data_IF_562342772957
#
_entry.id   IF_562342772957
#
_cell.length_a   1.000
_cell.length_b   1.000
_cell.length_c   1.000
_cell.angle_alpha   90.00
_cell.angle_beta   90.00
_cell.angle_gamma   90.00
#
_symmetry.space_group_name_H-M   'P 1'
#
loop_
_entity.id
_entity.type
_entity.pdbx_description
1 polymer ?
#
# COMPACT_ATOMS: atom_id res chain seq x y z
N UNK A 1 27.93 22.05 -10.01
CA UNK A 1 28.54 20.78 -10.15
C UNK A 1 27.58 19.86 -10.41
N UNK A 2 27.41 19.31 -11.74
CA UNK A 2 26.04 18.35 -11.89
C UNK A 2 25.85 17.19 -10.44
N UNK A 3 24.58 17.07 -9.74
CA UNK A 3 24.23 16.00 -8.82
C UNK A 3 24.71 14.51 -9.43
N UNK A 4 25.29 14.30 -9.25
CA UNK A 4 26.12 12.44 -9.27
C UNK A 4 24.84 11.85 -8.12
N UNK A 5 23.60 11.60 -8.83
CA UNK A 5 22.49 10.76 -8.47
C UNK A 5 23.34 10.03 -8.85
N UNK A 6 23.74 8.65 -7.36
CA UNK A 6 23.58 7.15 -7.83
C UNK A 6 22.75 6.72 -8.73
N UNK A 7 22.34 5.83 -9.54
CA UNK A 7 21.17 5.37 -10.39
C UNK A 7 20.73 4.41 -9.60
N UNK A 8 20.12 4.29 -8.41
CA UNK A 8 19.84 3.50 -8.08
C UNK A 8 18.57 2.88 -9.13
N UNK A 9 18.77 1.66 -9.32
CA UNK A 9 17.42 0.87 -10.00
C UNK A 9 16.06 1.25 -10.01
N UNK A 10 15.28 1.23 -10.21
CA UNK A 10 13.47 1.83 -9.97
C UNK A 10 13.47 0.49 -9.36
N UNK A 11 12.32 0.80 -8.46
CA UNK A 11 11.66 -0.02 -7.56
C UNK A 11 10.21 -0.34 -8.55
N UNK A 12 9.92 -1.31 -8.88
CA UNK A 12 8.83 -1.61 -9.53
C UNK A 12 8.16 -2.56 -8.22
N UNK A 13 7.33 -2.87 -7.90
CA UNK A 13 5.82 -3.47 -7.01
C UNK A 13 4.40 -3.40 -7.61
N UNK A 14 3.93 -4.16 -7.64
CA UNK A 14 2.37 -4.51 -7.75
C UNK A 14 1.65 -4.33 -6.44
N UNK A 15 0.65 -3.39 -6.65
CA UNK A 15 -0.56 -4.05 -5.56
C UNK A 15 -1.44 -5.01 -5.93
N UNK A 16 -1.97 -6.03 -5.15
CA UNK A 16 -1.79 -7.47 -5.28
C UNK A 16 -3.48 -7.02 -5.00
N UNK A 17 -4.36 -6.23 -5.66
CA UNK A 17 -5.80 -6.15 -5.89
C UNK A 17 -6.50 -7.50 -6.71
N UNK A 18 -7.31 -7.69 -6.35
CA UNK A 18 -7.59 -9.32 -6.57
C UNK A 18 -8.13 -9.53 -8.16
N UNK A 19 -9.02 -8.28 -8.41
CA UNK A 19 -9.59 -8.32 -10.17
C UNK A 19 -8.74 -6.88 -10.64
N UNK A 20 -7.46 -6.12 -10.23
CA UNK A 20 -7.19 -4.95 -10.69
C UNK A 20 -7.38 -3.72 -9.99
N UNK A 21 -6.94 -2.69 -9.77
CA UNK A 21 -7.47 -1.24 -9.71
C UNK A 21 -8.40 -0.60 -10.20
N UNK A 22 -8.58 -0.60 -11.46
CA UNK A 22 -9.66 -0.24 -12.52
C UNK A 22 -10.59 -0.78 -11.88
N UNK A 23 -11.88 0.47 -11.41
CA UNK A 23 -13.17 -0.10 -11.24
C UNK A 23 -14.33 -1.44 -12.38
N UNK A 24 -14.18 -1.49 -13.40
CA UNK A 24 -14.79 -2.60 -14.40
C UNK A 24 -13.76 -3.36 -14.42
N UNK A 25 -12.45 -3.60 -13.83
CA UNK A 25 -11.39 -4.42 -14.13
C UNK A 25 -12.00 -6.16 -13.69
N UNK A 26 -12.68 -6.11 -12.97
CA UNK A 26 -13.69 -7.63 -12.53
C UNK A 26 -14.44 -7.95 -13.46
N UNK A 27 -14.87 -7.50 -14.11
CA UNK A 27 -16.29 -8.07 -15.09
C UNK A 27 -15.33 -8.14 -16.55
N UNK A 28 -14.12 -7.89 -16.73
CA UNK A 28 -13.13 -8.35 -17.99
C UNK A 28 -13.33 -9.93 -17.97
N UNK A 29 -13.82 -10.66 -19.18
CA UNK A 29 -13.92 -12.23 -19.95
C UNK A 29 -12.75 -13.17 -19.05
N UNK A 30 -11.59 -12.07 -19.09
CA UNK A 30 -10.23 -12.88 -17.98
C UNK A 30 -10.09 -13.11 -17.33
N UNK A 31 -10.83 -11.76 -16.25
CA UNK A 31 -11.00 -11.70 -14.70
C UNK A 31 -11.38 -13.29 -14.02
N UNK A 32 -10.88 -13.18 -13.08
CA UNK A 32 -11.23 -14.25 -12.13
C UNK A 32 -11.70 -14.17 -11.00
N UNK A 33 -12.91 -12.91 -10.67
CA UNK A 33 -13.63 -12.84 -9.40
C UNK A 33 -13.78 -13.74 -8.42
N UNK A 34 -14.14 -14.98 -8.99
CA UNK A 34 -14.78 -16.35 -8.27
C UNK A 34 -13.47 -16.66 -7.19
N UNK A 35 -12.17 -16.25 -7.69
CA UNK A 35 -10.57 -16.96 -7.13
C UNK A 35 -10.17 -15.68 -5.69
N UNK A 36 -11.28 -15.04 -5.79
CA UNK A 36 -10.73 -13.76 -4.40
C UNK A 36 -10.30 -14.47 -2.99
N UNK A 37 -11.10 -15.32 -2.65
CA UNK A 37 -10.87 -16.07 -1.76
C UNK A 37 -9.89 -17.28 -1.72
N UNK A 38 -9.07 -17.85 -2.71
CA UNK A 38 -8.68 -18.71 -3.02
C UNK A 38 -6.94 -18.17 -2.92
N UNK A 39 -6.32 -19.17 -1.54
CA UNK A 39 -4.89 -19.08 -1.84
C UNK A 39 -4.14 -19.17 -3.14
N UNK A 40 -4.19 -20.19 -3.96
CA UNK A 40 -3.77 -20.48 -5.52
C UNK A 40 -3.58 -18.99 -6.29
N UNK A 41 -4.96 -18.13 -5.85
CA UNK A 41 -5.09 -16.90 -6.70
C UNK A 41 -3.56 -15.89 -6.44
N UNK A 42 -2.99 -15.66 -5.05
CA UNK A 42 -2.21 -14.91 -4.51
C UNK A 42 -0.80 -15.32 -4.70
N UNK A 43 -0.70 -17.07 -5.04
CA UNK A 43 0.32 -17.50 -4.92
C UNK A 43 0.85 -17.77 -6.60
N UNK A 44 0.14 -17.71 -7.27
CA UNK A 44 -0.36 -17.18 -8.52
C UNK A 44 0.86 -15.72 -9.38
N UNK A 45 -0.12 -14.69 -8.47
CA UNK A 45 0.62 -13.44 -8.61
C UNK A 45 1.84 -13.42 -8.61
N UNK A 46 2.03 -14.03 -7.10
CA UNK A 46 3.52 -13.70 -6.67
C UNK A 46 4.45 -14.38 -7.92
N UNK A 47 4.22 -15.59 -7.65
CA UNK A 47 5.10 -16.31 -8.59
C UNK A 47 5.51 -15.25 -9.80
N UNK A 48 4.26 -14.92 -10.65
CA UNK A 48 4.64 -14.09 -11.86
C UNK A 48 4.82 -13.11 -11.64
N UNK A 49 4.49 -11.89 -10.54
CA UNK A 49 5.34 -10.98 -9.96
C UNK A 49 6.92 -11.44 -10.00
N UNK A 50 7.55 -12.15 -9.91
CA UNK A 50 8.98 -12.66 -9.30
C UNK A 50 9.30 -13.02 -10.53
N UNK A 51 9.01 -13.80 -11.19
CA UNK A 51 9.31 -13.88 -12.74
C UNK A 51 9.93 -13.25 -13.31
N UNK A 52 8.39 -11.86 -13.36
CA UNK A 52 8.71 -10.70 -14.05
C UNK A 52 9.49 -9.58 -13.82
N UNK A 53 10.49 -9.93 -12.74
CA UNK A 53 11.15 -9.07 -12.03
C UNK A 53 10.64 -7.95 -11.12
N UNK A 54 9.34 -7.98 -10.60
CA UNK A 54 9.30 -7.08 -9.78
C UNK A 54 9.67 -7.11 -8.52
N UNK A 55 9.92 -6.38 -7.71
CA UNK A 55 10.77 -6.14 -6.64
C UNK A 55 9.55 -6.28 -5.17
N UNK A 56 8.76 -5.99 -5.15
CA UNK A 56 7.61 -6.52 -4.11
C UNK A 56 6.39 -6.97 -4.69
N UNK A 57 5.56 -7.47 -3.70
CA UNK A 57 3.93 -7.53 -4.15
C UNK A 57 3.64 -6.94 -2.57
N UNK A 58 2.73 -6.19 -3.08
CA UNK A 58 1.73 -5.15 -1.98
C UNK A 58 0.41 -5.70 -1.66
N UNK A 59 0.17 -5.71 -0.88
CA UNK A 59 -1.42 -6.11 -0.31
C UNK A 59 -1.92 -4.66 0.72
N UNK A 60 -2.93 -3.94 -0.39
CA UNK A 60 -3.16 -2.21 0.80
C UNK A 60 -4.50 -2.87 1.85
N UNK A 61 -4.81 -2.52 2.25
CA UNK A 61 -6.05 -2.72 3.71
C UNK A 61 -6.62 -1.21 3.80
N UNK A 62 -7.84 -1.19 3.91
CA UNK A 62 -9.18 -0.33 4.41
C UNK A 62 -9.41 -0.49 5.65
N UNK A 63 -9.43 -1.85 6.66
CA UNK A 63 -10.07 -2.25 8.09
C UNK A 63 -11.40 -2.18 7.30
N UNK A 64 -12.47 -1.82 6.46
CA UNK A 64 -13.30 -1.96 6.59
C UNK A 64 -13.84 -2.99 5.20
N UNK A 65 -15.31 -3.31 5.80
CA UNK A 65 -15.46 -4.33 4.67
C UNK A 65 -16.79 -3.63 4.44
N UNK A 66 -16.83 -3.32 2.59
CA UNK A 66 -17.65 -2.63 1.87
C UNK A 66 -18.19 -3.76 1.39
N UNK A 67 -19.15 -4.38 1.54
CA UNK A 67 -19.91 -5.28 0.81
C UNK A 67 -20.84 -4.23 -0.70
N UNK A 68 -19.98 -4.37 -1.60
CA UNK A 68 -20.35 -3.45 -2.60
C UNK A 68 -20.04 -4.50 -4.07
N UNK A 69 -20.56 -6.08 -3.61
CA UNK A 69 -20.41 -7.02 -4.97
C UNK A 69 -20.83 -6.72 -6.40
N UNK A 70 -21.95 -5.75 -6.18
CA UNK A 70 -22.51 -4.89 -7.19
C UNK A 70 -21.66 -3.98 -8.09
N UNK A 71 -20.76 -3.22 -7.46
CA UNK A 71 -19.97 -2.56 -8.02
C UNK A 71 -17.95 -3.06 -8.33
N UNK A 72 -17.87 -3.56 -7.12
CA UNK A 72 -16.56 -4.18 -7.01
C UNK A 72 -16.43 -5.05 -6.29
N UNK A 73 -15.47 -6.25 -6.18
CA UNK A 73 -15.28 -7.25 -5.48
C UNK A 73 -13.40 -7.07 -4.86
N UNK A 74 -13.88 -5.80 -3.37
CA UNK A 74 -12.49 -5.25 -3.07
C UNK A 74 -12.01 -5.50 -1.42
N UNK A 75 -10.72 -6.20 -1.18
CA UNK A 75 -10.20 -5.65 0.25
C UNK A 75 -11.24 -6.89 1.40
N UNK A 76 -10.71 -7.71 1.13
CA UNK A 76 -11.94 -9.16 2.56
C UNK A 76 -10.89 -9.63 2.81
N UNK A 77 -9.38 -9.66 2.86
CA UNK A 77 -8.61 -10.66 2.92
C UNK A 77 -7.65 -9.92 3.86
N UNK A 78 -7.20 -10.63 5.02
CA UNK A 78 -5.61 -10.23 5.69
C UNK A 78 -4.34 -10.04 5.00
N UNK A 79 -3.92 -8.54 5.00
CA UNK A 79 -2.36 -8.93 4.20
C UNK A 79 -1.38 -9.72 4.52
N UNK A 80 -1.64 -9.72 5.83
CA UNK A 80 -0.10 -10.70 6.37
C UNK A 80 -0.30 -12.16 5.90
N UNK A 81 -1.91 -12.50 6.21
CA UNK A 81 -2.35 -13.89 5.88
C UNK A 81 -1.75 -13.30 4.41
N UNK A 82 -2.12 -13.48 3.65
CA UNK A 82 -2.54 -13.25 1.98
C UNK A 82 -0.41 -13.17 1.58
N UNK A 83 0.05 -13.06 2.52
CA UNK A 83 1.47 -12.69 2.00
C UNK A 83 2.40 -13.55 2.76
N UNK A 84 2.03 -14.38 3.83
CA UNK A 84 2.28 -15.49 4.31
C UNK A 84 2.53 -16.70 3.47
N UNK A 85 1.29 -16.90 2.63
CA UNK A 85 0.83 -17.69 1.41
C UNK A 85 2.07 -17.60 0.13
N UNK A 86 2.00 -15.75 -0.12
CA UNK A 86 3.05 -15.40 -1.17
C UNK A 86 4.94 -15.52 -0.55
N UNK A 87 4.83 -16.05 0.48
CA UNK A 87 6.19 -16.23 0.67
C UNK A 87 6.39 -17.38 0.40
N UNK A 88 5.71 -18.44 0.67
CA UNK A 88 5.98 -19.60 0.29
C UNK A 88 6.24 -20.28 -0.58
N UNK A 89 5.88 -19.56 -1.76
CA UNK A 89 6.03 -19.73 -3.01
C UNK A 89 6.75 -19.22 -3.60
N UNK A 90 7.62 -17.83 -3.10
CA UNK A 90 8.67 -17.22 -3.61
C UNK A 90 10.03 -16.92 -2.68
N UNK A 91 11.16 -16.22 -3.21
CA UNK A 91 12.44 -16.67 -3.14
C UNK A 91 13.03 -14.76 -2.48
N UNK A 92 12.38 -14.48 -3.78
CA UNK A 92 13.00 -13.13 -3.55
C UNK A 92 12.07 -11.81 -3.25
N UNK A 93 10.80 -11.96 -3.72
CA UNK A 93 9.77 -10.80 -3.71
C UNK A 93 9.73 -10.41 -2.73
N UNK A 94 9.77 -9.24 -2.35
CA UNK A 94 9.16 -8.40 -1.22
C UNK A 94 7.84 -8.11 -1.12
N UNK A 95 7.63 -8.20 0.31
CA UNK A 95 6.25 -8.86 1.06
C UNK A 95 5.47 -7.79 1.73
N UNK A 96 4.94 -6.03 0.93
CA UNK A 96 4.76 -4.92 1.80
C UNK A 96 3.26 -5.63 2.32
N UNK A 97 2.98 -5.21 3.55
CA UNK A 97 1.76 -5.18 4.20
C UNK A 97 1.42 -4.56 4.92
N UNK A 98 -0.26 -3.81 4.72
CA UNK A 98 -1.00 -2.65 4.91
C UNK A 98 -0.93 -2.87 6.50
N UNK A 99 -0.55 -2.53 7.61
CA UNK A 99 -1.05 -2.40 8.72
C UNK A 99 -1.63 -0.91 9.74
N UNK A 100 -2.57 -0.83 10.55
CA UNK A 100 -3.19 0.35 10.87
C UNK A 100 -2.20 0.51 12.36
N UNK A 101 -1.62 2.02 12.07
CA UNK A 101 -1.07 2.38 13.41
C UNK A 101 -2.28 3.33 14.42
N UNK A 102 -3.21 2.78 14.03
CA UNK A 102 -4.73 3.59 14.76
C UNK A 102 -5.13 2.24 14.97
N UNK A 103 -5.03 1.38 15.10
CA UNK A 103 -6.04 0.06 15.42
C UNK A 103 -5.53 -0.88 16.22
N UNK A 104 -4.55 -1.19 15.76
CA UNK A 104 -3.55 -2.32 16.23
C UNK A 104 -2.38 -2.42 17.67
N UNK A 105 -2.06 -3.10 18.48
CA UNK A 105 -1.20 -2.55 19.17
C UNK A 105 -0.13 -3.15 18.69
N UNK A 106 0.72 -2.09 19.50
CA UNK A 106 2.23 -1.93 18.50
C UNK A 106 2.95 -3.74 18.95
N UNK A 107 2.61 -4.25 19.95
CA UNK A 107 3.10 -5.61 19.94
C UNK A 107 2.70 -6.71 19.32
N UNK A 108 1.09 -6.19 18.07
CA UNK A 108 1.01 -7.41 17.33
C UNK A 108 1.28 -7.04 16.35
N UNK A 109 1.68 -5.58 16.08
CA UNK A 109 2.28 -5.42 14.85
C UNK A 109 3.80 -6.08 14.72
N UNK A 110 4.40 -5.80 15.55
CA UNK A 110 5.86 -6.34 15.36
C UNK A 110 6.34 -7.61 15.83
N UNK A 111 4.71 -8.09 16.30
CA UNK A 111 5.75 -9.91 16.42
C UNK A 111 5.06 -10.07 15.26
N UNK A 112 3.65 -9.58 14.34
CA UNK A 112 3.38 -10.46 13.10
C UNK A 112 4.16 -10.20 11.98
N UNK A 113 4.83 -8.93 11.69
CA UNK A 113 6.02 -8.49 10.89
C UNK A 113 6.98 -9.44 11.41
N UNK A 114 7.33 -9.31 12.40
CA UNK A 114 8.98 -10.10 12.70
C UNK A 114 8.48 -11.49 12.47
N UNK A 115 7.61 -12.22 12.72
CA UNK A 115 6.50 -13.98 12.06
C UNK A 115 7.22 -13.61 10.50
N UNK A 116 6.09 -13.02 9.71
CA UNK A 116 6.70 -12.74 8.33
C UNK A 116 8.01 -12.43 7.75
N UNK A 117 9.10 -11.92 8.94
CA UNK A 117 9.89 -11.48 8.08
C UNK A 117 10.80 -12.92 8.26
N UNK A 118 11.31 -13.73 9.48
CA UNK A 118 11.53 -14.66 9.38
C UNK A 118 10.98 -15.96 8.36
N UNK A 119 9.60 -15.45 8.34
CA UNK A 119 9.43 -16.66 7.16
C UNK A 119 9.29 -16.97 6.14
N UNK A 120 9.78 -15.43 5.93
CA UNK A 120 10.35 -15.03 4.48
C UNK A 120 11.57 -14.81 4.19
N UNK A 121 12.54 -14.85 5.34
CA UNK A 121 13.99 -14.89 4.88
C UNK A 121 14.24 -13.22 4.82
N UNK A 122 13.85 -12.43 5.49
CA UNK A 122 14.04 -10.90 5.64
C UNK A 122 13.51 -9.82 4.28
N UNK A 123 12.30 -10.61 3.98
CA UNK A 123 11.27 -9.64 3.11
C UNK A 123 10.25 -8.99 3.59
N UNK A 124 9.99 -8.73 4.66
CA UNK A 124 8.93 -7.93 4.92
C UNK A 124 8.87 -6.94 4.92
N UNK A 125 7.75 -5.86 5.06
CA UNK A 125 7.86 -4.64 5.02
C UNK A 125 6.10 -3.99 5.29
N UNK A 126 6.06 -3.08 6.38
CA UNK A 126 5.08 -2.57 7.10
C UNK A 126 5.00 -1.18 6.23
N UNK A 127 3.43 -0.97 5.39
CA UNK A 127 2.93 0.15 5.33
C UNK A 127 2.28 0.59 6.42
N UNK A 128 2.37 1.30 6.60
CA UNK A 128 2.12 2.03 7.97
C UNK A 128 0.78 3.31 7.44
N UNK A 129 -0.29 2.95 7.92
CA UNK A 129 -1.64 3.65 7.91
C UNK A 129 -2.07 4.26 9.02
N UNK A 130 -2.53 5.60 8.63
CA UNK A 130 -3.15 6.19 10.06
C UNK A 130 -4.60 6.23 9.41
N UNK A 131 -5.73 5.70 10.05
CA UNK A 131 -7.01 5.77 9.59
C UNK A 131 -8.10 6.44 10.06
N UNK A 132 -8.63 7.21 9.38
CA UNK A 132 -9.78 8.28 9.17
C UNK A 132 -11.17 7.68 8.95
N UNK A 133 -11.48 6.78 8.46
CA UNK A 133 -12.70 6.17 8.01
C UNK A 133 -13.45 5.54 9.38
N UNK A 134 -14.90 6.64 9.69
CA UNK A 134 -15.72 6.22 10.86
C UNK A 134 -16.02 4.75 10.80
N UNK A 135 -15.83 4.19 9.68
CA UNK A 135 -16.99 2.64 9.57
C UNK A 135 -15.81 2.08 10.12
N UNK A 136 -14.98 2.03 9.82
CA UNK A 136 -13.23 1.05 10.00
C UNK A 136 -12.94 1.51 11.70
N UNK A 137 -13.30 2.56 12.27
CA UNK A 137 -13.09 3.20 13.87
C UNK A 137 -14.09 2.56 14.37
N UNK A 138 -15.51 2.02 13.64
CA UNK A 138 -16.53 1.61 14.62
C UNK A 138 -16.05 0.06 14.61
N UNK A 139 -15.45 -0.38 13.60
CA UNK A 139 -14.95 -1.68 13.53
C UNK A 139 -14.48 -2.47 14.71
N UNK A 140 -13.35 -1.31 15.31
CA UNK A 140 -12.48 -1.83 16.01
C UNK A 140 -12.82 -1.37 17.85
N UNK A 141 -14.08 -0.83 17.78
CA UNK A 141 -14.84 -0.29 18.81
C UNK A 141 -14.85 1.43 19.40
N UNK A 142 -14.26 2.09 18.59
CA UNK A 142 -14.45 3.57 18.90
C UNK A 142 -15.72 3.95 18.05
N UNK A 143 -15.83 5.13 18.86
CA UNK A 143 -16.97 6.13 18.43
C UNK A 143 -16.76 6.72 17.65
N UNK A 144 -15.62 7.13 17.28
CA UNK A 144 -14.93 8.09 15.98
C UNK A 144 -13.21 8.12 15.56
N UNK A 145 -13.31 8.55 14.66
CA UNK A 145 -11.72 7.85 14.40
C UNK A 145 -10.93 8.79 15.06
N UNK A 146 -10.08 8.75 14.94
CA UNK A 146 -8.61 9.99 15.57
C UNK A 146 -8.75 10.96 15.04
N UNK A 147 -8.98 12.22 15.12
CA UNK A 147 -8.58 13.43 14.12
C UNK A 147 -7.44 13.79 13.70
N UNK A 148 -7.32 14.02 12.45
CA UNK A 148 -6.57 14.31 11.38
C UNK A 148 -4.92 14.61 12.21
N UNK A 149 -5.34 16.52 12.86
CA UNK A 149 -4.38 16.67 13.51
C UNK A 149 -3.95 16.19 14.73
N UNK A 150 -4.24 14.94 15.14
CA UNK A 150 -3.71 14.27 16.45
C UNK A 150 -2.89 12.91 15.25
N UNK A 151 -3.79 12.69 14.33
CA UNK A 151 -3.57 10.94 14.02
C UNK A 151 -1.68 10.65 13.92
N UNK A 152 -1.10 11.63 13.22
CA UNK A 152 0.17 11.48 13.01
C UNK A 152 0.93 11.15 14.18
N UNK A 153 0.86 12.37 15.46
CA UNK A 153 1.35 11.98 16.42
C UNK A 153 1.04 10.66 17.30
N UNK A 154 -0.15 10.42 17.11
CA UNK A 154 -0.81 9.12 18.05
C UNK A 154 0.28 7.80 16.89
N UNK A 155 0.55 7.72 15.69
CA UNK A 155 1.29 6.81 14.82
C UNK A 155 2.92 7.11 15.09
N UNK A 156 3.52 8.29 15.73
CA UNK A 156 4.54 8.38 15.65
C UNK A 156 5.22 7.72 17.17
N UNK A 157 3.85 7.75 17.93
CA UNK A 157 4.49 6.93 19.60
C UNK A 157 4.03 5.11 18.94
N UNK A 158 3.36 4.99 17.87
CA UNK A 158 3.26 3.60 17.76
C UNK A 158 4.46 2.99 16.92
N UNK A 159 4.67 4.03 15.94
CA UNK A 159 5.83 3.41 15.60
C UNK A 159 7.28 3.44 16.33
N UNK A 160 7.75 3.98 16.94
CA UNK A 160 8.42 4.13 18.07
C UNK A 160 8.36 2.98 19.49
N UNK A 161 7.35 2.67 19.47
CA UNK A 161 7.42 1.44 20.36
C UNK A 161 7.61 0.16 18.98
N UNK A 162 6.91 0.32 18.29
CA UNK A 162 7.33 -1.29 17.54
C UNK A 162 8.90 -1.50 17.11
N UNK A 163 9.59 -0.40 16.99
CA UNK A 163 10.67 0.05 16.38
C UNK A 163 12.10 -0.63 17.71
N UNK A 164 10.97 -0.34 18.91
CA UNK A 164 11.81 -0.45 19.83
C UNK A 164 11.38 -2.07 20.54
N UNK A 165 10.65 -2.51 20.32
CA UNK A 165 10.38 -3.70 20.60
C UNK A 165 10.98 -4.78 19.25
N UNK A 166 11.16 -4.67 18.31
CA UNK A 166 12.32 -5.17 16.92
C UNK A 166 13.90 -4.77 17.39
N UNK A 167 14.01 -4.10 18.38
CA UNK A 167 15.48 -4.16 18.73
C UNK A 167 15.74 -4.77 19.75
N UNK A 168 14.83 -5.78 20.32
CA UNK A 168 15.09 -7.25 21.10
C UNK A 168 14.23 -6.79 22.47
N UNK A 169 13.03 -5.74 22.80
CA UNK A 169 12.56 -5.70 23.54
C UNK A 169 11.54 -6.68 24.27
N UNK A 170 10.73 -6.92 25.27
CA UNK A 170 9.63 -7.47 25.70
C UNK A 170 9.75 -8.49 24.93
N UNK A 171 10.67 -9.79 24.81
CA UNK A 171 10.38 -11.01 24.49
C UNK A 171 9.10 -11.11 22.84
N UNK A 172 9.47 -10.03 21.96
CA UNK A 172 8.93 -10.20 20.33
C UNK A 172 10.50 -10.65 20.18
N UNK A 173 10.40 -11.72 19.49
CA UNK A 173 11.51 -11.93 18.21
C UNK A 173 11.92 -10.77 17.56
N UNK A 174 13.51 -10.40 17.50
CA UNK A 174 14.39 -9.42 16.54
C UNK A 174 13.76 -10.40 15.32
N UNK A 175 13.40 -9.14 13.98
CA UNK A 175 13.49 -9.72 12.77
C UNK A 175 14.55 -10.13 12.74
N UNK A 176 14.92 -10.76 11.02
CA UNK A 176 15.92 -10.97 10.31
C UNK A 176 16.56 -10.18 9.80
N UNK A 177 15.59 -8.82 9.08
CA UNK A 177 16.16 -7.53 9.06
C UNK A 177 16.61 -6.69 10.15
N UNK A 178 17.75 -5.84 10.54
CA UNK A 178 17.59 -4.70 11.16
C UNK A 178 16.23 -4.47 11.87
N UNK A 179 15.29 -4.20 10.73
CA UNK A 179 13.97 -4.06 11.12
C UNK A 179 13.41 -4.25 9.83
N UNK A 180 12.26 -4.69 9.51
CA UNK A 180 11.03 -4.99 8.17
C UNK A 180 11.25 -2.81 7.54
N UNK A 181 10.96 -3.32 6.29
CA UNK A 181 11.09 -1.91 5.39
C UNK A 181 10.53 -1.41 5.59
N UNK A 182 9.64 -0.03 6.41
CA UNK A 182 8.96 1.29 6.56
C UNK A 182 8.21 1.29 5.21
N UNK A 183 7.36 1.12 5.09
CA UNK A 183 6.08 2.09 3.71
C UNK A 183 5.47 3.44 3.93
N UNK A 184 4.94 4.25 3.29
CA UNK A 184 3.73 5.12 3.56
C UNK A 184 3.34 5.78 2.31
N UNK A 185 2.63 5.99 2.48
CA UNK A 185 1.11 6.60 1.37
C UNK A 185 0.75 8.26 1.91
N UNK A 186 0.81 8.61 2.86
CA UNK A 186 -0.04 10.12 3.04
C UNK A 186 0.69 11.08 2.05
N UNK A 187 0.14 11.79 1.59
CA UNK A 187 0.36 13.11 1.04
C UNK A 187 0.24 14.52 2.03
N UNK A 188 -0.69 14.36 2.94
CA UNK A 188 -0.94 15.85 3.13
C UNK A 188 0.44 16.41 4.34
N UNK A 189 0.49 17.75 4.31
CA UNK A 189 1.43 18.01 4.89
C UNK A 189 2.16 17.13 6.11
N UNK A 190 1.48 16.82 7.15
CA UNK A 190 1.85 16.05 8.51
C UNK A 190 2.05 14.97 7.98
N UNK A 191 1.49 14.10 7.08
CA UNK A 191 1.99 12.92 6.41
C UNK A 191 3.45 12.77 5.67
N UNK A 192 3.06 14.05 5.13
CA UNK A 192 4.75 13.96 4.82
C UNK A 192 5.98 14.21 5.65
N UNK A 193 5.54 15.29 6.53
CA UNK A 193 6.57 15.21 7.73
C UNK A 193 6.78 13.83 8.41
N UNK A 194 5.86 13.13 8.80
CA UNK A 194 5.50 11.97 9.13
C UNK A 194 6.64 10.96 8.20
N UNK A 195 5.89 10.93 6.88
CA UNK A 195 7.08 9.56 6.34
C UNK A 195 8.34 10.03 6.00
N UNK A 196 8.41 11.32 6.24
CA UNK A 196 10.25 11.78 5.85
C UNK A 196 10.65 11.48 6.97
N UNK A 197 9.95 11.23 8.64
CA UNK A 197 10.77 10.90 9.65
C UNK A 197 10.89 9.23 9.43
N UNK A 198 10.03 8.48 9.19
CA UNK A 198 9.68 7.29 9.46
C UNK A 198 10.30 6.31 8.00
N UNK A 199 9.95 6.68 6.80
CA UNK A 199 9.17 5.70 6.01
C UNK A 199 10.76 5.51 4.88
N UNK A 200 11.19 4.14 4.82
CA UNK A 200 12.23 3.73 3.56
C UNK A 200 11.79 4.22 2.18
N UNK A 201 10.28 3.65 2.00
CA UNK A 201 9.40 3.94 0.70
C UNK A 201 8.22 4.69 0.75
N UNK A 202 8.22 5.61 0.03
CA UNK A 202 6.88 6.40 -0.08
C UNK A 202 6.21 6.01 -1.46
N UNK A 203 5.12 5.56 -1.57
CA UNK A 203 3.92 5.58 -2.59
C UNK A 203 3.02 6.45 -2.52
N UNK A 204 2.83 7.59 -3.77
CA UNK A 204 2.32 8.67 -3.89
C UNK A 204 1.68 8.37 -5.45
N UNK A 205 0.51 9.55 -5.65
CA UNK A 205 -0.32 9.51 -7.14
C UNK A 205 0.27 10.36 -7.42
N UNK A 206 1.19 11.13 -7.66
CA UNK A 206 1.48 12.20 -8.22
C UNK A 206 1.11 12.23 -10.01
N UNK A 207 0.56 12.99 -10.25
CA UNK A 207 -0.03 13.19 -11.54
C UNK A 207 0.68 13.65 -12.69
N UNK A 208 1.97 14.15 -12.68
CA UNK A 208 2.74 14.61 -13.51
C UNK A 208 4.32 14.38 -13.46
N UNK A 209 5.34 14.13 -14.10
CA UNK A 209 7.30 13.92 -13.60
C UNK A 209 7.30 15.30 -12.57
N UNK A 210 6.97 16.44 -13.26
CA UNK A 210 7.26 17.48 -12.57
C UNK A 210 7.03 17.51 -11.06
N UNK A 211 5.34 17.02 -10.74
CA UNK A 211 5.07 17.31 -9.02
C UNK A 211 5.70 16.33 -8.52
N UNK A 212 6.27 14.99 -9.47
CA UNK A 212 6.99 13.77 -8.57
C UNK A 212 8.05 14.24 -8.39
N UNK A 213 8.70 15.18 -9.00
CA UNK A 213 10.09 15.35 -8.91
C UNK A 213 10.07 16.89 -7.51
N UNK A 214 8.93 17.47 -7.78
CA UNK A 214 8.77 18.61 -6.46
C UNK A 214 8.42 17.68 -5.21
N UNK A 215 7.34 16.56 -5.18
CA UNK A 215 6.89 15.82 -4.22
C UNK A 215 8.38 15.59 -3.58
N UNK A 216 9.33 14.47 -4.05
CA UNK A 216 10.47 14.09 -4.16
C UNK A 216 11.73 15.03 -3.06
N UNK A 217 11.04 15.80 -3.43
CA UNK A 217 12.48 17.32 -3.19
C UNK A 217 11.70 17.55 -1.70
N UNK A 218 10.58 17.92 -2.00
CA UNK A 218 10.16 17.98 -0.32
C UNK A 218 10.11 17.02 0.36
N UNK A 219 10.00 15.53 0.47
CA UNK A 219 10.19 15.02 1.28
C UNK A 219 11.81 15.02 1.66
N UNK A 220 12.57 15.29 0.69
CA UNK A 220 13.82 15.00 0.84
C UNK A 220 14.34 16.54 1.99
N UNK A 221 14.06 17.37 1.76
CA UNK A 221 14.06 18.30 2.61
C UNK A 221 13.73 18.25 4.09
N UNK A 222 12.67 17.77 4.15
CA UNK A 222 11.99 17.66 5.70
C UNK A 222 12.78 16.25 6.24
N UNK A 223 13.29 14.89 5.33
CA UNK A 223 14.24 14.09 5.91
C UNK A 223 15.25 14.89 6.23
N UNK A 224 16.08 15.55 6.07
CA UNK A 224 16.77 16.18 6.30
C UNK A 224 16.65 17.09 8.04
N UNK A 225 15.64 17.98 7.59
CA UNK A 225 15.61 18.64 8.35
C UNK A 225 14.57 17.87 10.20
N UNK A 226 14.50 16.15 9.66
CA UNK A 226 14.35 15.50 10.75
C UNK A 226 15.60 14.57 10.68
N UNK A 227 16.58 15.04 10.82
CA UNK A 227 18.07 14.31 10.56
C UNK A 227 18.20 13.42 10.53
N UNK A 228 17.65 12.47 9.33
CA UNK A 228 17.87 11.65 8.54
C UNK A 228 18.85 11.31 7.47
N UNK A 229 20.40 10.48 7.64
CA UNK A 229 21.15 10.35 6.73
C UNK A 229 20.68 10.60 5.11
N UNK A 230 19.47 9.31 5.14
CA UNK A 230 18.86 9.29 3.91
C UNK A 230 17.42 9.46 3.62
N UNK A 231 16.94 10.30 2.28
CA UNK A 231 15.15 10.04 2.32
C UNK A 231 14.88 9.11 2.33
N UNK A 232 13.63 8.74 1.83
CA UNK A 232 12.84 7.66 1.61
C UNK A 232 12.55 8.09 0.18
N UNK A 233 12.68 6.80 -0.59
CA UNK A 233 12.67 6.54 -2.03
C UNK A 233 11.22 6.91 -2.42
N UNK A 234 10.81 7.62 -3.43
CA UNK A 234 9.57 7.71 -4.25
C UNK A 234 9.36 7.46 -5.51
N UNK A 235 8.30 6.08 -5.03
CA UNK A 235 7.25 5.34 -5.77
C UNK A 235 6.11 6.03 -6.60
N UNK A 236 5.91 5.97 -7.82
CA UNK A 236 4.50 6.78 -8.28
C UNK A 236 3.60 5.42 -8.73
N UNK A 237 2.54 5.73 -8.40
CA UNK A 237 1.50 4.68 -8.57
C UNK A 237 0.86 5.03 -10.15
N UNK A 238 1.27 3.66 -11.54
CA UNK A 238 0.78 3.65 -12.45
C UNK A 238 -0.26 2.46 -12.66
N UNK A 239 -1.41 2.92 -14.19
CA UNK A 239 -1.92 1.56 -13.80
C UNK A 239 -1.91 1.96 -15.64
N UNK A 240 -1.06 0.73 -16.40
CA UNK A 240 -1.05 0.89 -17.38
C UNK A 240 -2.06 -0.43 -18.10
N UNK A 241 -2.44 0.13 -19.10
CA UNK A 241 -3.00 -0.63 -20.13
C UNK A 241 -2.00 -1.19 -21.56
N UNK A 242 -1.54 -2.33 -21.22
CA UNK A 242 0.10 -2.96 -21.91
C UNK A 242 -1.06 -4.03 -23.11
N UNK A 243 -0.82 -3.34 -24.56
CA UNK A 243 -0.64 -4.20 -25.65
C UNK A 243 0.19 -4.09 -26.45
N UNK A 244 0.13 -5.07 -27.75
CA UNK A 244 1.47 -4.81 -28.68
C UNK A 244 1.35 -3.56 -29.84
N UNK A 245 0.18 -2.60 -29.39
CA UNK A 245 0.03 -1.59 -30.25
C UNK A 245 -0.71 -0.23 -29.35
N UNK A 246 -0.25 1.17 -29.87
CA UNK A 246 -0.64 2.05 -28.96
C UNK A 246 -2.26 1.86 -28.84
N UNK A 247 -2.88 1.81 -30.01
CA UNK A 247 -4.12 1.53 -30.48
C UNK A 247 -4.65 0.45 -30.01
N UNK A 248 -4.48 -0.62 -29.95
CA UNK A 248 -4.50 -1.46 -29.03
C UNK A 248 -4.50 -1.18 -27.30
N UNK A 249 -3.88 -0.40 -27.22
CA UNK A 249 -4.21 -0.47 -25.69
C UNK A 249 -4.80 0.61 -25.19
N UNK A 250 -5.31 1.47 -26.29
CA UNK A 250 -6.08 2.94 -26.03
C UNK A 250 -7.83 2.14 -26.17
N UNK A 251 -7.56 0.98 -27.01
CA UNK A 251 -9.02 0.27 -27.53
C UNK A 251 -9.57 -0.79 -26.05
N UNK A 252 -8.17 -1.32 -25.55
CA UNK A 252 -8.78 -2.49 -24.40
C UNK A 252 -8.76 -1.24 -23.12
N UNK A 253 -8.52 0.07 -22.98
CA UNK A 253 -8.73 0.81 -21.92
C UNK A 253 -10.39 1.61 -21.88
N UNK A 254 -10.51 2.07 -23.67
CA UNK A 254 -11.68 1.69 -23.81
C UNK A 254 -12.95 0.94 -23.07
N UNK A 255 -12.68 -0.49 -23.55
CA UNK A 255 -13.33 -1.46 -22.99
C UNK A 255 -13.72 -1.71 -21.20
N UNK A 256 -12.23 -1.14 -21.00
CA UNK A 256 -12.46 -1.44 -19.63
C UNK A 256 -13.41 -0.01 -19.01
N UNK A 257 -13.10 1.09 -19.54
CA UNK A 257 -13.73 2.13 -19.21
C UNK A 257 -16.04 2.22 -19.35
N UNK A 258 -16.03 1.16 -20.44
CA UNK A 258 -17.09 0.93 -20.72
C UNK A 258 -17.52 0.32 -19.24
N UNK A 259 -17.24 -0.51 -18.66
CA UNK A 259 -17.36 -2.10 -18.31
C UNK A 259 -18.10 -1.29 -16.68
N UNK A 260 -17.43 0.13 -16.38
CA UNK A 260 -17.89 0.53 -15.12
C UNK A 260 -19.16 0.76 -14.40
N UNK A 261 -19.35 0.29 -13.63
CA UNK A 261 -21.07 0.83 -13.21
C UNK A 261 -21.03 2.65 -13.14
N UNK A 262 -21.90 3.00 -13.58
CA UNK A 262 -22.43 4.42 -13.37
C UNK A 262 -23.05 4.43 -12.03
N UNK A 263 -23.32 3.69 -10.98
CA UNK A 263 -23.55 3.83 -9.43
C UNK A 263 -22.08 3.73 -8.70
N UNK A 264 -21.42 3.04 -9.26
CA UNK A 264 -20.03 3.24 -8.79
C UNK A 264 -19.32 4.41 -8.35
N UNK A 265 -18.70 4.90 -9.78
CA UNK A 265 -18.38 6.17 -9.80
C UNK A 265 -19.07 7.09 -9.16
N UNK A 266 -20.18 7.88 -9.26
CA UNK A 266 -20.82 8.44 -8.23
C UNK A 266 -20.26 8.25 -6.67
N UNK A 267 -20.71 7.25 -5.99
CA UNK A 267 -19.93 6.66 -4.63
C UNK A 267 -18.39 6.91 -4.86
N UNK A 268 -17.44 6.89 -5.77
CA UNK A 268 -16.10 7.37 -5.30
C UNK A 268 -15.88 8.98 -5.61
N UNK A 269 -16.61 9.68 -6.77
CA UNK A 269 -16.66 10.79 -6.69
C UNK A 269 -17.16 11.52 -5.40
N UNK A 270 -18.15 10.65 -4.84
CA UNK A 270 -18.83 11.88 -3.48
C UNK A 270 -17.52 11.84 -2.16
N UNK A 271 -16.96 10.53 -2.42
CA UNK A 271 -15.58 10.77 -1.52
C UNK A 271 -14.71 11.62 -1.86
N UNK A 272 -14.64 12.45 -2.95
CA UNK A 272 -14.12 13.55 -3.34
C UNK A 272 -15.09 14.88 -2.95
N UNK A 273 -16.04 14.57 -2.61
CA UNK A 273 -16.50 16.00 -2.04
C UNK A 273 -17.27 16.52 -3.72
N UNK A 274 -17.90 15.61 -4.59
CA UNK A 274 -18.70 15.94 -5.81
C UNK A 274 -19.85 14.52 -5.66
N UNK A 275 -21.06 15.58 -5.47
CA UNK A 275 -22.13 15.05 -5.88
C UNK A 275 -23.19 14.99 -6.93
N UNK A 276 -22.66 14.03 -7.62
CA UNK A 276 -23.47 14.09 -9.08
C UNK A 276 -25.28 13.04 -8.76
N UNK A 277 -26.12 13.23 -7.93
CA UNK A 277 -26.77 12.10 -7.47
C UNK A 277 -28.33 12.86 -8.10
N UNK A 278 -28.26 14.72 -8.69
CA UNK A 278 -29.30 14.72 -9.41
C UNK A 278 -28.94 15.31 -10.67
N UNK A 279 -27.78 14.74 -11.35
CA UNK A 279 -27.57 15.00 -13.12
C UNK A 279 -27.41 13.84 -13.55
#
# INVERSE_FOLDING_TARGET
MPDTESTTAPLLFFNALVTGHHEGAWRMPEAQPQRLRDIGYYQDLARTAERGGFDAMFVADFFVFYPGIAHSPRWELDPLTVLAAAAAVTEDLGLIATASASFSLPVEIARAFSTLDHLSAGRAAWNIVTNGEPRAAANFGLERPVPHAERYTCADAVVQEVLSLWSGRHGVPAPVQTRPVLVQAGSSPDGRDFAARHADIVFTAQGTPEAARDFRADLRSRAQTAGRADAPRVVVGLSPSIEASGEAALARKARLDALIPPEASLGWLEGFGIDLRGH
#
